data_IF_301019785653
#
_entry.id   IF_301019785653
#
_cell.length_a   1.000
_cell.length_b   1.000
_cell.length_c   1.000
_cell.angle_alpha   90.00
_cell.angle_beta   90.00
_cell.angle_gamma   90.00
#
_symmetry.space_group_name_H-M   'P 1'
#
loop_
_entity.id
_entity.type
_entity.pdbx_description
1 polymer ?
#
# COMPACT_ATOMS: atom_id res chain seq x y z
N UNK A 1 -29.68 15.61 4.16
CA UNK A 1 -28.96 14.71 3.66
C UNK A 1 -27.47 15.74 3.50
N UNK A 2 -26.30 14.85 4.24
CA UNK A 2 -25.11 15.83 3.82
C UNK A 2 -24.72 15.69 2.16
N UNK A 3 -24.83 16.26 1.21
CA UNK A 3 -24.32 16.28 -0.02
C UNK A 3 -22.86 15.99 -0.14
N UNK A 4 -22.34 15.23 -0.31
CA UNK A 4 -20.91 14.93 -0.44
C UNK A 4 -20.49 15.77 -1.60
N UNK A 5 -19.74 16.71 -1.38
CA UNK A 5 -19.30 17.59 -2.97
C UNK A 5 -17.89 16.68 -3.44
N UNK A 6 -18.55 17.19 -5.08
CA UNK A 6 -17.45 15.88 -5.55
C UNK A 6 -16.10 16.45 -5.80
N UNK A 7 -16.06 17.97 -5.33
CA UNK A 7 -14.48 18.34 -5.08
C UNK A 7 -13.77 17.89 -3.77
N UNK A 8 -14.50 17.79 -2.62
CA UNK A 8 -14.05 17.28 -1.64
C UNK A 8 -13.45 15.53 -1.75
N UNK A 9 -14.42 14.40 -2.49
CA UNK A 9 -14.18 13.20 -2.71
C UNK A 9 -12.88 13.39 -3.95
N UNK A 10 -12.93 14.17 -4.78
CA UNK A 10 -11.51 14.22 -5.65
C UNK A 10 -10.34 14.61 -4.92
N UNK A 11 -10.44 15.57 -3.89
CA UNK A 11 -8.95 15.48 -3.13
C UNK A 11 -9.16 14.78 -2.28
N UNK A 12 -9.62 13.94 -1.60
CA UNK A 12 -9.29 13.16 -0.66
C UNK A 12 -8.52 12.08 -1.45
N UNK A 13 -9.31 11.50 -2.71
CA UNK A 13 -8.64 10.44 -3.38
C UNK A 13 -7.45 10.65 -4.22
N UNK A 14 -6.83 12.19 -4.34
CA UNK A 14 -5.70 12.77 -4.74
C UNK A 14 -4.46 12.73 -3.67
N UNK A 15 -5.18 12.85 -2.45
CA UNK A 15 -4.51 12.83 -1.05
C UNK A 15 -4.07 11.11 -0.17
N UNK A 16 -5.00 10.34 -1.13
CA UNK A 16 -4.74 9.02 -0.60
C UNK A 16 -3.73 8.75 -1.75
N UNK A 17 -3.85 8.47 -2.91
CA UNK A 17 -2.65 8.33 -3.99
C UNK A 17 -1.34 8.81 -3.67
N UNK A 18 -0.82 9.87 -3.50
CA UNK A 18 0.06 10.75 -3.24
C UNK A 18 0.79 9.95 -2.02
N UNK A 19 -0.30 9.77 -1.43
CA UNK A 19 0.70 8.95 0.43
C UNK A 19 0.82 7.68 -0.40
N UNK A 20 0.04 6.79 -1.10
CA UNK A 20 0.45 5.24 -1.47
C UNK A 20 1.56 5.81 -2.27
N UNK A 21 2.17 6.80 -3.16
CA UNK A 21 3.15 6.48 -3.93
C UNK A 21 4.03 6.90 -3.07
N UNK A 22 4.28 7.65 -2.05
CA UNK A 22 5.12 8.32 -0.89
C UNK A 22 5.61 6.80 -0.49
N UNK A 23 4.44 6.48 -0.15
CA UNK A 23 5.25 4.37 0.65
C UNK A 23 6.20 3.49 -0.35
N UNK A 24 5.63 3.41 -1.54
CA UNK A 24 5.97 2.73 -2.42
C UNK A 24 7.63 3.22 -2.79
N UNK A 25 7.76 4.90 -2.68
CA UNK A 25 9.17 5.29 -3.17
C UNK A 25 10.16 5.32 -1.82
N UNK A 26 9.65 5.29 -0.74
CA UNK A 26 10.50 4.82 0.58
C UNK A 26 11.08 3.35 0.63
N UNK A 27 9.89 2.47 -0.08
CA UNK A 27 9.78 1.03 0.70
C UNK A 27 10.90 0.28 -0.62
N UNK A 28 10.93 0.96 -2.13
CA UNK A 28 11.38 0.44 -3.08
C UNK A 28 12.38 -0.56 -3.40
N UNK A 29 13.49 0.57 -2.57
CA UNK A 29 15.45 -0.05 -2.50
C UNK A 29 14.83 -1.52 -1.73
N UNK A 30 13.97 -1.66 -0.98
CA UNK A 30 14.43 -2.61 0.35
C UNK A 30 13.48 -3.73 -0.66
N UNK A 31 12.20 -3.60 -1.31
CA UNK A 31 11.15 -4.49 -2.03
C UNK A 31 12.32 -4.99 -2.91
N UNK A 32 13.07 -4.17 -3.97
CA UNK A 32 13.96 -5.04 -4.89
C UNK A 32 14.92 -5.73 -4.56
N UNK A 33 15.49 -5.35 -3.49
CA UNK A 33 16.63 -6.08 -2.88
C UNK A 33 16.32 -7.24 -1.77
N UNK A 34 14.91 -7.48 -1.37
CA UNK A 34 14.40 -8.74 -1.14
C UNK A 34 14.04 -9.60 -1.68
N UNK A 35 13.50 -9.13 -3.57
CA UNK A 35 13.48 -9.77 -4.32
C UNK A 35 14.45 -10.71 -4.59
N UNK A 36 15.53 -9.79 -4.89
CA UNK A 36 16.91 -10.49 -5.40
C UNK A 36 17.37 -11.31 -4.62
N UNK A 37 17.74 -11.27 -3.14
CA UNK A 37 18.13 -11.90 -2.17
C UNK A 37 17.16 -13.07 -2.01
N UNK A 38 15.84 -13.11 -2.24
CA UNK A 38 14.86 -14.36 -1.02
C UNK A 38 14.16 -14.77 -3.10
N UNK A 39 14.53 -14.34 -3.98
CA UNK A 39 13.80 -14.93 -5.28
C UNK A 39 13.76 -16.88 -5.31
N UNK A 40 15.23 -17.30 -5.05
CA UNK A 40 15.01 -18.74 -4.63
C UNK A 40 13.79 -19.23 -3.67
N UNK A 41 13.68 -18.64 -2.39
CA UNK A 41 12.41 -19.23 -1.41
C UNK A 41 11.10 -18.90 -1.49
N UNK A 42 10.85 -17.63 -2.21
CA UNK A 42 9.57 -16.90 -2.25
C UNK A 42 9.83 -16.37 -3.69
N UNK A 43 8.09 -16.09 -3.84
CA UNK A 43 7.67 -15.58 -5.21
C UNK A 43 8.11 -14.24 -5.06
N UNK A 44 8.28 -13.42 -6.07
CA UNK A 44 8.21 -11.86 -6.10
C UNK A 44 6.37 -11.27 -5.48
N UNK A 45 5.19 -11.79 -5.89
CA UNK A 45 4.60 -11.18 -5.34
C UNK A 45 4.37 -11.28 -3.95
N UNK A 46 5.20 -12.71 -3.11
CA UNK A 46 4.65 -12.84 -1.67
C UNK A 46 5.81 -11.87 -1.08
N UNK A 47 6.59 -11.51 -1.97
CA UNK A 47 7.71 -10.36 -0.92
C UNK A 47 6.94 -8.91 -1.25
N UNK A 48 6.31 -8.52 -2.14
CA UNK A 48 5.67 -7.09 -2.24
C UNK A 48 4.03 -7.08 -1.46
N UNK A 49 3.36 -8.34 -1.00
CA UNK A 49 2.49 -8.72 -0.10
C UNK A 49 3.29 -8.66 1.33
N UNK A 50 4.12 -8.94 1.21
CA UNK A 50 4.96 -9.01 3.02
C UNK A 50 4.92 -7.30 3.00
N UNK A 51 5.67 -6.80 1.93
CA UNK A 51 6.30 -5.17 2.66
C UNK A 51 4.80 -4.40 2.80
N UNK A 52 3.76 -4.74 2.06
CA UNK A 52 2.54 -3.94 1.73
C UNK A 52 1.95 -4.29 3.06
N UNK A 53 2.16 -5.54 3.75
CA UNK A 53 1.47 -5.91 4.75
C UNK A 53 1.80 -5.10 6.64
N UNK A 54 3.55 -5.00 6.28
CA UNK A 54 4.58 -4.09 7.13
C UNK A 54 4.11 -2.65 6.97
N UNK A 55 3.91 -2.08 5.79
CA UNK A 55 3.39 -0.86 5.87
C UNK A 55 2.18 -0.59 6.35
N UNK A 56 1.66 -1.65 6.16
CA UNK A 56 -0.52 -1.22 6.89
C UNK A 56 -0.04 -1.50 8.17
N UNK A 57 0.80 -2.34 8.48
CA UNK A 57 0.45 -2.51 9.79
C UNK A 57 1.54 -1.17 10.99
N UNK A 58 2.79 -0.51 10.01
CA UNK A 58 2.57 0.91 10.33
C UNK A 58 1.70 1.72 10.36
N UNK A 59 1.01 1.64 9.34
CA UNK A 59 -0.22 3.17 9.65
C UNK A 59 -0.86 2.83 10.57
N UNK A 60 -1.31 1.34 11.18
CA UNK A 60 -2.23 1.24 11.66
C UNK A 60 -1.97 1.47 13.60
N UNK A 61 -0.57 1.05 13.57
CA UNK A 61 0.19 1.41 15.14
C UNK A 61 -0.31 1.95 16.12
N UNK A 62 -0.34 2.97 15.62
CA UNK A 62 -0.81 4.44 16.71
C UNK A 62 -2.13 4.38 16.77
N UNK A 63 -3.52 3.71 16.27
CA UNK A 63 -4.73 3.35 16.22
C UNK A 63 -5.37 2.66 17.07
N UNK A 64 -6.32 3.33 17.76
CA UNK A 64 -6.88 2.94 19.21
C UNK A 64 -7.69 1.73 18.37
N UNK A 65 -8.11 0.69 19.06
CA UNK A 65 -9.24 -0.29 19.03
C UNK A 65 -10.61 -0.02 18.33
N UNK A 66 -10.91 1.23 18.30
CA UNK A 66 -12.06 1.81 18.11
C UNK A 66 -11.92 2.32 16.69
N UNK A 67 -10.66 3.18 16.45
CA UNK A 67 -10.50 3.15 14.99
C UNK A 67 -9.82 2.20 14.14
N UNK A 68 -9.38 1.26 14.20
CA UNK A 68 -9.11 0.11 13.87
C UNK A 68 -10.37 -0.65 13.08
N UNK A 69 -11.30 -0.94 14.21
CA UNK A 69 -12.06 -1.35 13.96
C UNK A 69 -12.97 -0.41 12.64
N UNK A 70 -13.33 0.95 12.83
CA UNK A 70 -13.96 1.98 11.64
C UNK A 70 -13.31 1.62 10.55
N UNK A 71 -11.55 1.49 10.53
CA UNK A 71 -11.03 1.32 9.13
C UNK A 71 -11.47 -0.13 8.78
N UNK A 72 -11.70 -0.64 9.28
CA UNK A 72 -11.95 -2.57 8.83
C UNK A 72 -13.25 -2.40 8.24
N UNK A 73 -14.42 -1.58 9.09
CA UNK A 73 -15.42 -1.38 8.51
C UNK A 73 -15.98 -0.35 7.45
N UNK A 74 -15.58 0.30 7.20
CA UNK A 74 -14.88 0.96 6.13
C UNK A 74 -14.85 0.61 5.00
N UNK A 75 -14.07 -0.63 4.68
CA UNK A 75 -13.23 -1.09 3.66
C UNK A 75 -11.78 -0.59 3.72
N UNK A 76 -11.92 0.87 3.78
CA UNK A 76 -10.69 1.66 3.19
C UNK A 76 -9.15 0.98 3.71
N UNK A 77 -8.61 0.08 4.26
CA UNK A 77 -7.32 -0.49 4.91
C UNK A 77 -7.53 -1.42 3.74
N UNK A 78 -8.13 -2.43 2.92
CA UNK A 78 -8.31 -2.83 2.73
C UNK A 78 -7.76 -2.50 0.71
N UNK A 79 -8.41 -1.37 0.59
CA UNK A 79 -8.39 -0.52 -0.68
C UNK A 79 -7.18 0.05 -0.79
N UNK A 80 -6.36 0.29 0.19
CA UNK A 80 -5.18 1.15 0.67
C UNK A 80 -4.25 -0.16 0.44
N UNK A 81 -4.44 -1.31 0.73
CA UNK A 81 -3.62 -2.42 0.66
C UNK A 81 -3.27 -2.97 -1.08
N UNK A 82 -4.16 -2.95 -1.67
CA UNK A 82 -4.19 -3.04 -2.83
C UNK A 82 -3.82 -2.19 -4.02
N UNK A 83 -4.18 -0.87 -3.34
CA UNK A 83 -3.39 0.39 -4.37
C UNK A 83 -1.93 0.19 -3.89
N UNK A 84 -1.39 -0.35 -3.16
CA UNK A 84 0.06 -0.64 -2.65
C UNK A 84 0.48 -1.72 -3.42
N UNK A 85 -0.06 -2.62 -3.21
CA UNK A 85 0.32 -3.53 -4.22
C UNK A 85 0.42 -3.29 -5.45
N UNK A 86 -0.75 -3.11 -6.15
CA UNK A 86 -0.44 -2.65 -7.73
C UNK A 86 0.67 -1.55 -8.35
N UNK A 87 0.59 -0.47 -7.07
CA UNK A 87 2.15 0.65 -7.03
C UNK A 87 3.61 0.11 -7.34
N UNK A 88 3.16 -0.91 -6.43
CA UNK A 88 4.79 -1.95 -6.26
C UNK A 88 4.90 -2.85 -7.99
N UNK A 89 3.97 -3.18 -8.09
CA UNK A 89 3.50 -4.11 -9.50
C UNK A 89 4.16 -3.34 -10.59
N UNK A 90 3.81 -1.97 -10.39
CA UNK A 90 3.88 -0.72 -11.71
C UNK A 90 4.94 -0.29 -11.54
N UNK A 91 5.78 -0.55 -10.36
CA UNK A 91 6.75 0.78 -10.32
C UNK A 91 8.02 0.04 -11.54
N UNK A 92 8.57 0.82 -12.44
CA UNK A 92 9.45 0.18 -13.42
C UNK A 92 10.62 -0.60 -12.64
N UNK A 93 11.49 -0.17 -11.54
CA UNK A 93 12.63 -0.98 -10.78
C UNK A 93 12.18 -2.28 -10.33
N UNK A 94 10.79 -2.87 -10.00
CA UNK A 94 10.43 -3.82 -9.81
C UNK A 94 9.76 -4.74 -10.41
N UNK A 95 9.14 -4.11 -11.08
CA UNK A 95 8.83 -4.82 -12.24
C UNK A 95 9.91 -5.70 -13.54
N UNK A 96 11.06 -4.96 -13.75
CA UNK A 96 12.24 -5.74 -14.40
C UNK A 96 12.91 -6.77 -13.36
N UNK A 97 12.38 -6.96 -12.58
CA UNK A 97 12.69 -8.16 -11.75
C UNK A 97 11.92 -9.57 -11.47
N UNK A 98 10.48 -9.08 -12.05
CA UNK A 98 9.49 -10.12 -12.09
C UNK A 98 9.63 -10.77 -13.40
N UNK A 99 10.52 -10.45 -14.40
CA UNK A 99 11.11 -11.43 -15.50
C UNK A 99 11.99 -11.98 -15.33
#
# INVERSE_FOLDING_TARGET
MPTTNLATVQAEKNTAMEFVTECVGLNRHLVVEAINNLSNQFTPDFIIETYTDQIIAAMLADKSSKELLQEIASGKIFVARETIIQEFKSDFLINRQLK
#
